data_IF_219094411274
#
_entry.id   IF_219094411274
#
_cell.length_a   1.000
_cell.length_b   1.000
_cell.length_c   1.000
_cell.angle_alpha   90.00
_cell.angle_beta   90.00
_cell.angle_gamma   90.00
#
_symmetry.space_group_name_H-M   'P 1'
#
loop_
_entity.id
_entity.type
_entity.pdbx_description
1 polymer ?
#
# COMPACT_ATOMS: atom_id res chain seq x y z
N UNK A 1 -5.77 -27.37 -2.16
CA UNK A 1 -5.45 -27.04 -3.55
C UNK A 1 -4.69 -25.83 -3.99
N UNK A 2 -3.56 -26.05 -4.50
CA UNK A 2 -2.45 -25.10 -4.69
C UNK A 2 -2.68 -24.19 -5.11
N UNK A 3 -2.93 -22.96 -4.88
CA UNK A 3 -3.13 -21.60 -5.90
C UNK A 3 -2.19 -21.37 -6.94
N UNK A 4 -2.48 -21.26 -7.89
CA UNK A 4 -1.75 -20.97 -9.44
C UNK A 4 -1.46 -19.48 -9.36
N UNK A 5 -0.11 -19.05 -9.16
CA UNK A 5 0.21 -18.33 -8.42
C UNK A 5 0.72 -17.54 -9.98
N UNK A 6 -0.26 -16.35 -10.35
CA UNK A 6 -0.36 -15.37 -11.56
C UNK A 6 1.08 -14.69 -11.56
N UNK A 7 1.84 -14.58 -12.44
CA UNK A 7 3.24 -14.53 -12.63
C UNK A 7 2.85 -13.09 -13.96
N UNK A 8 3.68 -12.07 -13.84
CA UNK A 8 4.09 -11.01 -14.40
C UNK A 8 5.40 -10.46 -14.44
N UNK A 9 5.89 -9.39 -15.60
CA UNK A 9 7.41 -8.95 -15.92
C UNK A 9 7.24 -7.95 -15.52
N UNK A 10 7.55 -7.11 -14.59
CA UNK A 10 8.34 -5.33 -14.54
C UNK A 10 9.70 -5.32 -13.91
N UNK A 11 10.00 -4.04 -14.84
CA UNK A 11 11.04 -3.39 -15.19
C UNK A 11 11.47 -2.77 -14.12
N UNK A 12 12.27 -3.10 -13.33
CA UNK A 12 13.07 -2.48 -12.30
C UNK A 12 14.19 -1.85 -12.41
N UNK A 13 14.58 -0.42 -12.15
CA UNK A 13 15.71 0.20 -12.23
C UNK A 13 16.56 0.00 -10.83
N UNK A 14 17.07 -1.03 -10.37
CA UNK A 14 18.13 -1.05 -9.03
C UNK A 14 19.50 -0.86 -9.67
N UNK A 15 20.09 0.53 -9.10
CA UNK A 15 21.68 0.82 -8.95
C UNK A 15 21.82 1.53 -10.22
N UNK A 16 21.43 1.82 -11.08
CA UNK A 16 21.53 2.21 -12.94
C UNK A 16 21.47 0.96 -13.85
N UNK A 17 21.20 -0.01 -13.31
CA UNK A 17 20.62 -0.84 -14.33
C UNK A 17 19.14 -1.14 -14.53
N UNK A 18 18.54 -1.40 -15.34
CA UNK A 18 16.86 -1.77 -15.49
C UNK A 18 17.11 -3.25 -15.96
N UNK A 19 16.61 -3.90 -15.02
CA UNK A 19 16.56 -5.35 -14.82
C UNK A 19 14.95 -5.64 -14.92
N UNK A 20 14.75 -6.72 -15.75
CA UNK A 20 13.13 -7.43 -15.87
C UNK A 20 13.10 -8.09 -14.37
N UNK A 21 11.88 -8.19 -13.59
CA UNK A 21 11.89 -9.20 -12.18
C UNK A 21 10.29 -9.73 -12.39
N UNK A 22 10.60 -10.73 -12.63
CA UNK A 22 9.22 -11.60 -11.99
C UNK A 22 8.55 -11.21 -11.13
N UNK A 23 7.39 -10.51 -11.30
CA UNK A 23 6.44 -10.30 -10.10
C UNK A 23 5.21 -11.23 -9.96
N UNK A 24 5.00 -12.03 -8.76
CA UNK A 24 3.69 -12.07 -8.69
C UNK A 24 2.71 -11.43 -8.89
N UNK A 25 1.88 -11.09 -9.65
CA UNK A 25 0.49 -10.66 -9.71
C UNK A 25 -0.61 -10.86 -8.56
N UNK A 26 -0.72 -11.74 -8.05
CA UNK A 26 -1.02 -12.26 -6.55
C UNK A 26 -0.92 -11.24 -5.11
N UNK A 27 0.68 -10.97 -5.38
CA UNK A 27 1.69 -10.30 -4.56
C UNK A 27 0.98 -8.43 -4.33
N UNK A 28 -0.21 -8.19 -5.62
CA UNK A 28 -0.73 -7.44 -5.02
C UNK A 28 -1.89 -7.15 -6.40
N UNK A 29 -3.16 -7.49 -5.99
CA UNK A 29 -4.10 -7.31 -6.88
C UNK A 29 -4.65 -5.49 -7.23
N UNK A 30 -4.02 -4.55 -6.59
CA UNK A 30 -3.98 -3.65 -7.17
C UNK A 30 -2.96 -3.22 -7.55
N UNK A 31 -1.84 -3.65 -8.06
CA UNK A 31 -1.03 -3.67 -9.18
C UNK A 31 -1.77 -4.36 -10.59
N UNK A 32 -2.17 -5.78 -10.34
CA UNK A 32 -3.07 -6.08 -11.21
C UNK A 32 -4.05 -4.84 -12.02
N UNK A 33 -4.91 -4.48 -11.30
CA UNK A 33 -6.32 -3.52 -11.35
C UNK A 33 -5.39 -2.37 -11.94
N UNK A 34 -4.77 -1.88 -11.50
CA UNK A 34 -4.03 -0.61 -12.55
C UNK A 34 -3.09 -0.83 -13.43
N UNK A 35 -2.37 -1.91 -14.06
CA UNK A 35 -2.21 -2.17 -15.07
C UNK A 35 -2.86 -2.62 -16.50
N UNK A 36 -4.35 -2.95 -16.19
CA UNK A 36 -5.44 -3.26 -16.61
C UNK A 36 -5.99 -1.97 -17.23
N UNK A 37 -6.19 -2.51 -18.51
CA UNK A 37 -7.30 -1.37 -19.28
C UNK A 37 -9.10 -1.91 -19.24
N UNK A 38 -9.71 -1.00 -18.99
CA UNK A 38 -10.88 -1.26 -19.13
C UNK A 38 -11.55 -0.88 -20.75
N UNK A 39 -12.89 -1.22 -21.14
CA UNK A 39 -13.67 -1.51 -21.98
C UNK A 39 -13.42 -0.03 -22.85
N UNK A 40 -13.34 1.43 -21.90
CA UNK A 40 -12.89 2.65 -22.22
C UNK A 40 -11.58 2.99 -22.39
N UNK A 41 -10.52 2.03 -22.05
CA UNK A 41 -9.12 2.66 -22.62
C UNK A 41 -8.41 3.01 -21.32
N UNK A 42 -9.55 3.16 -20.27
CA UNK A 42 -8.79 3.70 -19.04
C UNK A 42 -7.94 2.68 -17.87
N UNK A 43 -7.45 2.81 -17.35
CA UNK A 43 -6.73 1.70 -15.66
C UNK A 43 -8.33 1.90 -14.85
N UNK A 44 -8.23 0.08 -14.52
CA UNK A 44 -9.28 0.01 -13.27
C UNK A 44 -9.14 0.91 -12.22
N UNK A 45 -7.67 1.92 -11.79
CA UNK A 45 -7.85 2.35 -10.63
C UNK A 45 -6.62 3.24 -11.02
N UNK A 46 -6.90 4.64 -10.53
CA UNK A 46 -6.01 5.45 -10.94
C UNK A 46 -4.67 5.54 -9.56
N UNK A 47 -3.86 6.40 -10.64
CA UNK A 47 -2.04 6.21 -9.85
C UNK A 47 -2.51 6.24 -8.03
N UNK A 48 -3.34 7.36 -7.95
CA UNK A 48 -3.42 7.82 -6.35
C UNK A 48 -4.12 6.76 -5.63
N UNK A 49 -5.18 5.92 -5.84
CA UNK A 49 -5.57 4.84 -5.76
C UNK A 49 -5.24 3.54 -4.88
N UNK A 50 -3.92 3.64 -6.38
CA UNK A 50 -2.96 2.32 -5.87
C UNK A 50 -1.94 2.84 -4.87
N UNK A 51 -1.56 3.93 -4.68
CA UNK A 51 -0.49 4.58 -3.88
C UNK A 51 -0.85 4.30 -2.43
N UNK A 52 -1.97 5.44 -2.57
CA UNK A 52 -3.35 4.95 -1.15
C UNK A 52 -3.19 3.36 -0.55
N UNK A 53 -3.78 2.52 -1.13
CA UNK A 53 -3.98 1.33 -1.05
C UNK A 53 -2.35 0.52 -0.55
N UNK A 54 -1.45 0.66 -1.76
CA UNK A 54 -0.12 0.41 -1.09
C UNK A 54 0.46 0.64 0.04
N UNK A 55 0.09 2.01 -0.10
CA UNK A 55 0.30 2.68 1.90
C UNK A 55 -0.80 1.90 2.70
N UNK A 56 -2.24 1.78 2.39
CA UNK A 56 -2.61 0.94 3.43
C UNK A 56 -2.23 -0.68 4.10
N UNK A 57 -1.24 -1.06 3.02
CA UNK A 57 -1.37 -2.33 3.33
C UNK A 57 0.37 -2.52 3.54
N UNK A 58 1.20 -1.45 3.87
CA UNK A 58 2.62 -1.29 4.41
C UNK A 58 2.23 -0.85 5.67
N UNK A 59 1.00 -0.26 6.03
CA UNK A 59 1.00 0.16 7.07
C UNK A 59 0.44 -1.29 8.43
N UNK A 60 -0.45 -2.05 7.61
CA UNK A 60 -0.55 -3.23 8.20
C UNK A 60 0.30 -4.13 8.30
N UNK A 61 1.23 -4.48 7.17
CA UNK A 61 2.48 -4.89 7.45
C UNK A 61 3.32 -4.46 8.26
N UNK A 62 4.09 -3.25 8.37
CA UNK A 62 4.14 -2.69 9.45
C UNK A 62 3.89 -2.84 11.28
N UNK A 63 2.32 -2.74 11.25
CA UNK A 63 1.76 -2.80 12.35
C UNK A 63 1.61 -4.81 12.87
N UNK A 64 2.14 -5.33 11.90
CA UNK A 64 2.50 -6.96 12.31
C UNK A 64 1.34 -7.78 12.78
N UNK A 65 -0.07 -7.06 11.78
CA UNK A 65 -1.27 -7.89 11.63
C UNK A 65 -1.16 -9.18 10.77
N UNK A 66 -0.39 -9.41 9.92
CA UNK A 66 -0.04 -10.42 9.07
C UNK A 66 0.03 -11.80 10.03
N UNK A 67 -0.96 -12.70 10.17
CA UNK A 67 -0.46 -14.14 11.08
C UNK A 67 1.06 -14.43 10.31
N UNK A 68 1.40 -14.91 11.54
CA UNK A 68 2.85 -15.15 10.91
C UNK A 68 3.10 -16.58 11.15
N UNK A 69 3.05 -16.76 9.48
CA UNK A 69 2.65 -18.01 9.22
C UNK A 69 4.03 -18.80 8.88
N UNK A 70 5.28 -18.80 9.52
CA UNK A 70 6.79 -19.19 9.67
C UNK A 70 7.24 -18.66 11.01
N UNK A 71 7.09 -19.86 11.60
CA UNK A 71 8.31 -19.76 13.30
C UNK A 71 9.44 -19.22 12.85
N UNK A 72 9.78 -17.88 12.92
CA UNK A 72 10.81 -17.30 12.47
C UNK A 72 12.16 -18.17 13.68
N UNK A 73 12.97 -19.13 13.32
CA UNK A 73 14.00 -20.29 14.25
C UNK A 73 15.23 -18.89 14.22
N UNK A 74 15.34 -18.16 13.80
CA UNK A 74 16.34 -17.34 13.24
C UNK A 74 16.05 -16.39 14.96
N UNK A 75 14.73 -16.42 15.42
CA UNK A 75 14.92 -15.28 16.87
C UNK A 75 15.44 -15.77 18.29
N UNK A 76 16.31 -17.20 17.85
CA UNK A 76 17.14 -17.88 19.07
C UNK A 76 18.36 -16.86 19.69
N UNK A 77 18.11 -16.19 21.09
CA UNK A 77 19.04 -15.22 21.03
C UNK A 77 20.41 -15.88 21.47
N UNK A 78 21.38 -15.99 20.69
CA UNK A 78 22.43 -16.39 21.50
C UNK A 78 23.37 -15.10 21.99
N UNK A 79 23.37 -14.28 23.20
CA UNK A 79 24.34 -13.40 23.59
C UNK A 79 23.15 -12.99 24.69
N UNK A 80 23.86 -11.99 25.36
CA UNK A 80 23.48 -10.78 26.65
C UNK A 80 23.02 -10.03 25.94
N UNK A 81 22.17 -9.38 26.56
CA UNK A 81 21.12 -8.11 25.83
C UNK A 81 22.25 -7.37 25.89
N UNK A 82 22.15 -6.54 24.96
CA UNK A 82 22.76 -5.34 24.18
C UNK A 82 21.99 -4.80 23.40
N UNK A 83 20.27 -4.12 23.93
CA UNK A 83 19.04 -4.21 23.00
C UNK A 83 18.57 -3.97 23.37
N UNK A 84 18.19 -2.43 24.34
CA UNK A 84 17.40 -2.20 25.21
C UNK A 84 16.70 -0.96 24.16
N UNK A 85 17.44 -0.22 23.18
CA UNK A 85 16.93 1.11 22.79
C UNK A 85 16.27 0.22 21.29
N UNK A 86 17.23 -0.44 20.41
CA UNK A 86 16.10 -1.30 19.66
C UNK A 86 15.18 -1.64 19.71
N UNK A 87 14.69 -2.73 20.74
CA UNK A 87 13.87 -3.33 21.05
C UNK A 87 12.35 -2.65 21.23
N UNK A 88 12.60 -1.01 21.99
CA UNK A 88 11.73 -0.22 22.05
C UNK A 88 11.39 0.62 21.33
N UNK A 89 12.53 1.27 20.11
CA UNK A 89 12.16 1.91 19.01
C UNK A 89 11.36 1.23 17.65
N UNK A 90 11.30 -0.58 18.02
CA UNK A 90 10.29 -1.44 16.82
C UNK A 90 9.12 -1.58 17.73
N UNK A 91 8.91 -1.74 19.01
CA UNK A 91 7.66 -1.19 19.86
C UNK A 91 6.69 0.17 19.29
N UNK A 92 7.46 0.68 19.36
CA UNK A 92 6.94 2.17 18.75
C UNK A 92 6.62 2.86 17.45
N UNK A 93 7.74 1.96 16.59
CA UNK A 93 7.01 1.85 14.95
C UNK A 93 5.65 0.98 15.15
N UNK A 94 5.78 -0.17 15.19
CA UNK A 94 4.76 -0.99 15.40
C UNK A 94 3.16 -0.15 16.01
N UNK A 95 3.13 0.21 16.77
CA UNK A 95 2.26 1.44 17.99
C UNK A 95 1.62 2.56 16.58
N UNK A 96 3.21 3.29 16.30
CA UNK A 96 2.53 4.13 15.02
C UNK A 96 1.96 3.91 14.36
N UNK A 97 2.20 2.43 13.52
CA UNK A 97 1.63 1.66 12.44
C UNK A 97 0.45 1.22 12.44
N UNK A 98 -0.30 0.90 13.22
CA UNK A 98 -1.53 0.35 14.39
C UNK A 98 -2.23 1.93 14.11
N UNK A 99 -1.70 2.57 14.89
CA UNK A 99 -2.68 4.11 14.75
C UNK A 99 -2.47 4.43 13.32
N UNK A 100 -1.60 4.73 12.65
CA UNK A 100 -2.01 5.08 11.26
C UNK A 100 -3.34 4.18 10.48
N UNK A 101 -3.02 2.64 10.34
CA UNK A 101 -3.99 2.17 10.15
C UNK A 101 -5.42 2.12 10.35
N UNK A 102 -5.50 2.45 11.90
CA UNK A 102 -6.86 2.74 12.60
C UNK A 102 -7.63 3.90 12.28
N UNK A 103 -6.83 5.10 11.97
CA UNK A 103 -6.99 6.43 11.53
C UNK A 103 -7.73 6.37 10.26
N UNK A 104 -6.98 5.66 9.00
CA UNK A 104 -7.41 5.13 7.88
C UNK A 104 -8.52 4.35 7.76
N UNK A 105 -9.11 3.27 8.59
CA UNK A 105 -10.06 2.90 9.03
C UNK A 105 -11.44 3.74 9.18
N UNK A 106 -11.16 4.51 10.06
CA UNK A 106 -11.66 5.36 10.57
C UNK A 106 -12.24 6.58 9.42
N UNK A 107 -11.29 7.24 8.71
CA UNK A 107 -11.39 8.14 7.75
C UNK A 107 -12.31 7.57 6.84
N UNK A 108 -12.31 5.71 5.97
CA UNK A 108 -12.79 5.72 5.40
C UNK A 108 -14.18 5.20 5.42
N UNK A 109 -14.17 5.05 6.73
CA UNK A 109 -15.92 4.33 7.64
C UNK A 109 -16.01 3.07 7.38
N UNK A 110 -16.60 2.55 7.69
CA UNK A 110 -17.54 1.34 8.04
C UNK A 110 -17.98 0.43 7.11
N UNK A 111 -18.66 1.31 5.72
CA UNK A 111 -18.48 0.79 4.61
C UNK A 111 -17.95 0.07 3.39
N UNK A 112 -16.43 1.12 3.67
CA UNK A 112 -15.29 0.46 2.97
C UNK A 112 -14.32 -0.18 4.03
N UNK A 113 -13.90 -0.39 5.17
CA UNK A 113 -12.67 -0.55 5.75
C UNK A 113 -12.91 -2.19 5.87
N UNK A 114 -13.95 -2.62 5.85
CA UNK A 114 -14.03 -3.93 5.44
C UNK A 114 -13.28 -4.90 4.06
N UNK A 115 -13.59 -4.43 2.88
CA UNK A 115 -13.58 -4.16 1.71
C UNK A 115 -12.07 -3.77 1.72
N UNK A 116 -11.63 -2.67 1.87
CA UNK A 116 -10.08 -2.10 1.84
C UNK A 116 -9.26 -3.67 2.61
N UNK A 117 -9.54 -3.76 3.81
CA UNK A 117 -9.00 -4.76 4.51
C UNK A 117 -8.45 -5.84 3.52
N UNK A 118 -9.61 -6.71 2.91
CA UNK A 118 -9.72 -7.49 2.12
C UNK A 118 -8.86 -7.44 0.99
N UNK A 119 -8.97 -6.62 0.27
CA UNK A 119 -8.26 -6.22 -1.48
C UNK A 119 -6.79 -6.19 -0.88
N UNK A 120 -7.05 -4.87 -0.18
CA UNK A 120 -5.17 -4.24 0.32
C UNK A 120 -4.57 -5.22 0.78
N UNK A 121 -4.99 -5.45 1.98
CA UNK A 121 -4.13 -6.34 3.14
C UNK A 121 -4.21 -7.90 3.20
N UNK A 122 -5.33 -8.73 2.43
CA UNK A 122 -5.71 -9.62 2.64
C UNK A 122 -5.46 -10.51 1.06
N UNK A 123 -5.00 -9.49 -0.10
CA UNK A 123 -5.33 -9.70 -1.17
C UNK A 123 -5.66 -10.42 -1.99
N UNK A 124 -7.30 -10.45 -1.43
CA UNK A 124 -8.42 -11.40 -1.90
C UNK A 124 -8.66 -10.57 -3.42
N UNK A 125 -8.91 -11.94 -4.60
CA UNK A 125 -9.78 -11.11 -5.46
C UNK A 125 -10.68 -10.80 -5.59
N UNK A 126 -11.58 -9.98 -6.60
CA UNK A 126 -12.51 -8.75 -7.00
C UNK A 126 -13.97 -10.28 -7.13
N UNK A 127 -13.28 -11.30 -7.31
CA UNK A 127 -14.32 -12.13 -7.61
C UNK A 127 -14.93 -13.14 -6.22
N UNK A 128 -13.90 -12.77 -5.38
CA UNK A 128 -14.06 -13.88 -4.04
C UNK A 128 -15.03 -12.81 -3.26
N UNK A 129 -14.72 -11.36 -3.55
CA UNK A 129 -15.27 -10.36 -2.55
C UNK A 129 -16.34 -10.46 -2.95
N UNK A 130 -17.03 -10.46 -4.24
CA UNK A 130 -18.49 -10.62 -4.50
C UNK A 130 -19.14 -11.35 -3.95
N UNK A 131 -18.42 -12.82 -4.36
CA UNK A 131 -19.60 -14.37 -3.96
C UNK A 131 -19.22 -13.92 -1.92
N UNK A 132 -18.63 -13.39 -1.24
CA UNK A 132 -18.58 -13.47 0.42
C UNK A 132 -19.61 -12.33 0.54
N UNK A 133 -19.47 -11.09 -0.15
CA UNK A 133 -20.82 -9.86 -0.15
C UNK A 133 -21.90 -9.89 -0.10
N UNK A 134 -22.35 -11.47 -1.32
CA UNK A 134 -23.34 -11.14 -1.91
C UNK A 134 -23.94 -10.17 -2.61
N UNK A 135 -22.96 -9.72 -3.43
CA UNK A 135 -22.84 -8.69 -4.57
C UNK A 135 -22.84 -9.14 -5.98
N UNK A 136 -23.33 -8.37 -7.04
CA UNK A 136 -23.22 -8.80 -8.20
C UNK A 136 -21.94 -8.41 -9.00
N UNK A 137 -21.89 -9.33 -9.83
CA UNK A 137 -20.76 -9.67 -11.01
C UNK A 137 -19.86 -7.88 -10.92
N UNK A 138 -19.12 -7.95 -10.79
CA UNK A 138 -18.49 -6.92 -11.92
C UNK A 138 -18.75 -5.39 -10.29
N UNK A 139 -19.06 -5.41 -9.30
CA UNK A 139 -19.71 -4.62 -8.28
C UNK A 139 -18.55 -4.04 -7.14
N UNK A 140 -17.34 -5.23 -7.10
CA UNK A 140 -16.67 -5.00 -6.12
C UNK A 140 -15.90 -3.84 -6.48
N UNK A 141 -15.00 -3.98 -7.91
CA UNK A 141 -14.60 -2.98 -8.14
C UNK A 141 -14.75 -1.10 -8.31
N UNK A 142 -15.92 -1.12 -8.52
CA UNK A 142 -16.63 0.18 -8.59
C UNK A 142 -16.61 0.28 -7.05
N UNK A 143 -17.31 -0.59 -5.99
CA UNK A 143 -17.10 -0.10 -4.37
C UNK A 143 -15.57 -0.05 -4.31
N UNK A 144 -14.74 -0.75 -5.06
CA UNK A 144 -13.60 -0.49 -4.19
C UNK A 144 -12.68 0.70 -4.71
N UNK A 145 -13.11 1.18 -6.18
CA UNK A 145 -12.32 2.32 -6.10
C UNK A 145 -13.26 3.64 -5.29
N UNK A 146 -14.27 3.74 -4.83
CA UNK A 146 -14.94 4.80 -4.12
C UNK A 146 -13.81 4.84 -2.95
N UNK A 147 -13.99 3.63 -2.50
CA UNK A 147 -12.85 3.58 -1.27
C UNK A 147 -11.57 4.29 -0.95
N UNK A 148 -10.91 3.69 -2.46
CA UNK A 148 -9.66 3.82 -2.62
C UNK A 148 -9.48 5.73 -2.52
N UNK A 149 -10.72 6.38 -3.70
CA UNK A 149 -10.90 7.58 -2.91
C UNK A 149 -10.81 8.59 -2.05
N UNK A 150 -11.31 7.59 -1.19
CA UNK A 150 -11.63 8.51 -0.03
C UNK A 150 -10.53 7.96 1.18
N UNK A 151 -9.23 6.65 0.69
CA UNK A 151 -8.62 6.53 1.02
C UNK A 151 -7.70 7.38 1.01
N UNK A 152 -7.47 8.14 -0.39
CA UNK A 152 -5.93 8.51 -0.81
C UNK A 152 -6.12 10.19 -0.24
N UNK A 153 -7.65 10.71 -0.30
CA UNK A 153 -8.22 11.85 0.14
C UNK A 153 -7.15 11.78 1.67
N UNK A 154 -7.39 10.83 2.45
CA UNK A 154 -7.19 10.82 3.81
C UNK A 154 -5.53 10.70 3.76
N UNK A 155 -5.09 10.26 2.98
CA UNK A 155 -3.70 10.16 3.01
C UNK A 155 -2.89 11.70 2.24
N UNK A 156 -3.84 12.55 1.45
CA UNK A 156 -3.35 13.60 1.36
C UNK A 156 -2.86 13.59 -0.30
N UNK A 157 -3.38 12.77 -0.65
CA UNK A 157 -2.88 12.31 -2.25
C UNK A 157 -4.05 12.54 -3.42
N UNK A 158 -3.13 13.97 -4.04
CA UNK A 158 -4.07 14.64 -5.34
C UNK A 158 -3.63 13.79 -6.20
N UNK A 159 -4.58 13.71 -7.16
CA UNK A 159 -3.93 13.43 -8.99
C UNK A 159 -3.31 14.24 -9.50
N UNK A 160 -2.65 15.25 -9.23
CA UNK A 160 -1.80 15.92 -9.97
C UNK A 160 -1.59 17.03 -8.81
N UNK A 161 0.12 17.11 -8.38
CA UNK A 161 0.93 17.89 -7.80
C UNK A 161 1.28 18.90 -9.19
N UNK A 162 0.77 20.25 -8.88
CA UNK A 162 0.59 21.18 -10.54
C UNK A 162 1.70 22.22 -9.17
N UNK A 163 2.99 21.60 -9.24
CA UNK A 163 4.22 22.77 -8.92
C UNK A 163 3.70 24.05 -9.27
N UNK A 164 4.11 25.31 -8.60
CA UNK A 164 3.60 26.72 -9.75
C UNK A 164 4.94 26.40 -10.90
N UNK A 165 4.23 26.63 -12.08
CA UNK A 165 5.10 26.63 -12.96
C UNK A 165 6.68 27.28 -12.92
N UNK A 166 6.93 28.21 -12.08
CA UNK A 166 8.43 28.70 -11.90
C UNK A 166 8.11 28.66 -10.13
N UNK A 167 9.19 28.13 -9.58
CA UNK A 167 9.00 28.57 -8.24
C UNK A 167 10.68 29.86 -8.26
N UNK A 168 10.07 31.18 -7.75
CA UNK A 168 11.51 31.74 -7.97
C UNK A 168 12.37 31.86 -7.00
N UNK A 169 13.20 31.32 -7.64
CA UNK A 169 15.03 31.04 -6.85
C UNK A 169 14.53 32.15 -6.10
N UNK A 170 14.82 31.61 -4.46
CA UNK A 170 15.56 32.29 -3.37
C UNK A 170 16.85 32.31 -3.32
N UNK A 171 17.53 33.35 -4.02
CA UNK A 171 18.84 32.75 -3.93
C UNK A 171 19.00 32.91 -2.37
N UNK A 172 19.65 32.31 -1.79
CA UNK A 172 20.00 32.57 -0.16
C UNK A 172 21.35 33.75 -0.19
N UNK A 173 20.90 34.90 -0.05
CA UNK A 173 22.40 36.02 0.05
C UNK A 173 22.94 35.96 1.88
N UNK A 174 23.73 35.04 1.63
CA UNK A 174 24.48 35.30 2.95
C UNK A 174 25.09 37.04 3.17
N UNK A 175 24.66 37.64 4.24
CA UNK A 175 24.81 38.72 4.58
C UNK A 175 25.82 38.88 4.92
N UNK A 176 27.51 39.64 4.61
CA UNK A 176 29.01 39.87 4.96
C UNK A 176 28.60 40.37 6.18
N UNK A 177 29.01 39.93 7.69
CA UNK A 177 29.24 40.59 8.58
C UNK A 177 30.43 41.56 8.65
N UNK A 178 29.85 42.89 8.88
CA UNK A 178 31.18 44.06 9.16
C UNK A 178 31.59 43.95 10.70
#
# INVERSE_FOLDING_TARGET
>A
MPRERRLGTRVIEMAGEAGEVVIDLDESPLAWLASRRGRDGQALIAPVQLMAGERLRADFTRAQMTPRLTADWSAMPKGPRRGGAAGLALSEAVLAAKQRLARAMEAVGPEFSGLLMDVCCFLKGMEQVERERGWPARTAKVVLALGLDRLARHYGLAGRIEGPRRSPIRAFRAQPDA
#
